data_IF_796155374625
#
_entry.id   IF_796155374625
#
_cell.length_a   1.000
_cell.length_b   1.000
_cell.length_c   1.000
_cell.angle_alpha   90.00
_cell.angle_beta   90.00
_cell.angle_gamma   90.00
#
_symmetry.space_group_name_H-M   'P 1'
#
loop_
_entity.id
_entity.type
_entity.pdbx_description
1 polymer ?
#
# COMPACT_ATOMS: atom_id res chain seq x y z
N UNK A 1 -32.93 -4.27 1.87
CA UNK A 1 -33.57 -4.16 2.95
C UNK A 1 -32.45 -4.31 4.15
N UNK A 2 -31.79 -5.48 3.99
CA UNK A 2 -30.73 -5.19 5.04
C UNK A 2 -29.52 -4.24 5.72
N UNK A 3 -29.28 -3.48 4.33
CA UNK A 3 -28.32 -2.27 4.61
C UNK A 3 -28.74 -1.14 5.02
N UNK A 4 -30.34 -0.94 4.42
CA UNK A 4 -31.19 -0.24 4.99
C UNK A 4 -31.17 0.01 6.58
N UNK A 5 -31.62 -1.44 6.97
CA UNK A 5 -31.90 -1.66 8.67
C UNK A 5 -29.90 -1.37 9.70
N UNK A 6 -29.07 -1.47 8.50
CA UNK A 6 -27.93 -1.39 9.32
C UNK A 6 -27.14 -0.36 9.61
N UNK A 7 -28.04 0.35 8.01
CA UNK A 7 -27.30 1.90 8.10
C UNK A 7 -27.96 2.48 8.97
N UNK A 8 -29.29 2.75 9.57
CA UNK A 8 -29.84 2.92 10.57
C UNK A 8 -29.77 2.53 11.89
N UNK A 9 -29.58 1.39 12.26
CA UNK A 9 -28.53 0.45 13.54
C UNK A 9 -27.11 1.86 13.43
N UNK A 10 -26.31 1.42 12.65
CA UNK A 10 -25.19 2.13 13.01
C UNK A 10 -25.32 3.57 13.44
N UNK A 11 -26.17 4.51 13.04
CA UNK A 11 -26.74 5.43 13.64
C UNK A 11 -27.09 6.45 14.64
N UNK A 12 -27.99 5.14 14.88
CA UNK A 12 -28.37 5.27 16.26
C UNK A 12 -27.36 4.70 17.42
N UNK A 13 -26.47 3.46 16.87
CA UNK A 13 -25.74 3.39 18.24
C UNK A 13 -24.29 4.39 17.93
N UNK A 14 -24.04 4.75 16.81
CA UNK A 14 -22.72 5.33 16.99
C UNK A 14 -22.71 6.98 16.98
N UNK A 15 -23.99 7.46 16.59
CA UNK A 15 -24.16 8.63 16.15
C UNK A 15 -23.10 9.54 15.07
N UNK A 16 -22.73 8.87 14.52
CA UNK A 16 -21.61 9.20 13.53
C UNK A 16 -21.74 10.43 12.03
N UNK A 17 -20.85 11.23 12.18
CA UNK A 17 -20.49 12.48 11.52
C UNK A 17 -20.12 11.84 10.46
N UNK A 18 -19.99 10.78 9.68
CA UNK A 18 -18.95 10.59 8.63
C UNK A 18 -19.09 8.84 8.82
N UNK A 19 -20.01 8.21 7.83
CA UNK A 19 -19.98 6.98 7.89
C UNK A 19 -19.64 6.24 6.29
N UNK A 20 -18.21 5.88 6.21
CA UNK A 20 -17.55 4.97 5.31
C UNK A 20 -18.01 3.56 4.95
N UNK A 21 -18.47 3.28 3.89
CA UNK A 21 -18.53 1.73 3.33
C UNK A 21 -17.25 1.78 2.33
N UNK A 22 -16.28 0.80 2.69
CA UNK A 22 -14.92 0.29 2.15
C UNK A 22 -15.83 -0.58 1.43
N UNK A 23 -16.21 -0.69 -0.20
CA UNK A 23 -16.68 -2.14 -0.76
C UNK A 23 -15.98 -1.67 -2.24
N UNK A 24 -15.96 -2.83 -3.12
CA UNK A 24 -15.97 -2.53 -4.10
C UNK A 24 -16.25 -2.07 -5.52
N UNK A 25 -16.19 -1.60 -6.19
CA UNK A 25 -17.01 -0.71 -7.50
C UNK A 25 -17.98 -1.53 -8.00
N UNK A 26 -18.18 -2.91 -8.11
CA UNK A 26 -19.31 -3.57 -8.40
C UNK A 26 -20.49 -3.14 -7.38
N UNK A 27 -20.17 -2.75 -6.70
CA UNK A 27 -21.71 -2.33 -5.35
C UNK A 27 -21.79 -0.55 -5.74
N UNK A 28 -21.20 -0.44 -6.49
CA UNK A 28 -21.66 1.93 -6.86
C UNK A 28 -22.86 2.05 -6.86
N UNK A 29 -23.61 1.06 -7.88
CA UNK A 29 -24.96 1.25 -8.04
C UNK A 29 -25.90 1.05 -6.62
N UNK A 30 -25.76 -0.42 -6.22
CA UNK A 30 -25.89 -0.27 -4.53
C UNK A 30 -26.19 0.80 -3.48
N UNK A 31 -25.12 1.21 -3.35
CA UNK A 31 -24.67 2.51 -2.39
C UNK A 31 -25.36 3.75 -2.79
N UNK A 32 -25.63 4.14 -4.03
CA UNK A 32 -26.26 5.01 -4.72
C UNK A 32 -27.92 5.04 -4.60
N UNK A 33 -28.37 3.75 -4.92
CA UNK A 33 -29.73 3.45 -4.26
C UNK A 33 -29.78 3.51 -2.82
N UNK A 34 -29.17 3.08 -2.52
CA UNK A 34 -29.07 3.26 -0.35
C UNK A 34 -29.41 4.34 -0.02
N UNK A 35 -28.68 5.71 -0.45
CA UNK A 35 -28.36 6.52 -0.12
C UNK A 35 -29.32 7.98 -0.54
N UNK A 36 -30.25 7.68 -2.12
CA UNK A 36 -31.33 7.65 -2.44
C UNK A 36 -32.74 6.92 -1.57
N UNK A 37 -32.70 6.20 -1.13
CA UNK A 37 -33.91 5.59 -0.24
C UNK A 37 -33.47 5.66 1.32
N UNK A 38 -32.31 6.08 1.88
CA UNK A 38 -32.37 6.81 2.98
C UNK A 38 -33.05 7.98 3.26
N UNK A 39 -32.71 9.01 2.38
CA UNK A 39 -33.06 10.15 1.91
C UNK A 39 -34.73 10.40 1.81
N UNK A 40 -35.38 9.63 1.01
CA UNK A 40 -36.52 9.43 0.98
C UNK A 40 -36.92 8.84 2.19
N UNK A 41 -36.40 8.32 2.61
CA UNK A 41 -37.04 7.88 3.93
C UNK A 41 -36.63 9.04 5.48
N UNK A 42 -36.57 10.41 5.51
CA UNK A 42 -36.33 11.27 5.69
C UNK A 42 -35.47 11.29 6.85
N UNK A 43 -34.04 10.09 6.95
CA UNK A 43 -33.29 10.53 6.85
C UNK A 43 -32.06 11.39 6.71
N UNK A 44 -31.85 12.35 7.97
CA UNK A 44 -31.07 13.80 7.39
C UNK A 44 -29.17 13.71 7.28
N UNK A 45 -29.25 12.46 7.92
CA UNK A 45 -27.51 12.15 7.97
C UNK A 45 -27.03 11.16 6.29
N UNK A 46 -28.47 10.94 5.69
CA UNK A 46 -27.82 10.20 4.42
C UNK A 46 -27.22 10.95 3.74
N UNK A 47 -26.49 11.67 3.63
CA UNK A 47 -25.73 12.87 2.73
C UNK A 47 -24.15 12.13 3.58
N UNK A 48 -24.24 12.14 4.70
CA UNK A 48 -23.16 12.19 5.53
C UNK A 48 -22.50 10.35 5.29
N UNK A 49 -23.57 9.35 4.42
CA UNK A 49 -22.65 8.21 3.92
C UNK A 49 -21.86 8.41 3.02
N UNK A 50 -21.03 7.83 2.71
CA UNK A 50 -19.97 7.35 1.49
C UNK A 50 -19.37 6.03 1.49
N UNK A 51 -19.43 5.57 -0.02
CA UNK A 51 -18.91 4.58 -0.67
C UNK A 51 -17.28 4.76 -0.67
N UNK A 52 -16.55 4.32 -0.31
CA UNK A 52 -14.97 4.19 -0.80
C UNK A 52 -14.96 3.29 -1.98
N UNK A 53 -15.12 3.49 -2.95
CA UNK A 53 -15.54 2.45 -3.86
C UNK A 53 -13.99 2.22 -4.44
N UNK A 54 -13.20 0.63 -3.97
CA UNK A 54 -12.15 0.40 -4.57
C UNK A 54 -12.13 -0.61 -6.00
N UNK A 55 -11.01 -0.24 -7.10
CA UNK A 55 -11.14 -1.10 -8.19
C UNK A 55 -10.68 -2.90 -7.73
N UNK A 56 -11.31 -3.67 -8.39
CA UNK A 56 -10.45 -5.00 -8.00
C UNK A 56 -9.00 -5.35 -8.89
N UNK A 57 -8.33 -6.29 -7.54
CA UNK A 57 -7.28 -6.46 -7.75
C UNK A 57 -7.28 -8.17 -8.67
N UNK A 58 -6.52 -7.76 -9.82
CA UNK A 58 -6.38 -9.23 -10.92
C UNK A 58 -5.09 -9.74 -10.62
N UNK A 59 -4.71 -11.08 -10.31
CA UNK A 59 -3.69 -11.59 -10.77
C UNK A 59 -3.23 -12.08 -12.76
N UNK A 60 -2.32 -12.09 -12.85
CA UNK A 60 -1.56 -12.89 -14.27
C UNK A 60 -2.54 -14.27 -14.65
N UNK A 61 -3.32 -15.09 -13.77
CA UNK A 61 -3.87 -16.02 -14.37
C UNK A 61 -5.35 -15.84 -14.54
N UNK A 62 -5.76 -14.66 -14.00
CA UNK A 62 -7.16 -14.06 -14.45
C UNK A 62 -8.05 -13.49 -12.98
N UNK A 63 -8.95 -13.11 -13.19
CA UNK A 63 -9.80 -12.23 -12.68
C UNK A 63 -10.59 -13.95 -11.28
N UNK A 64 -10.08 -13.05 -10.02
CA UNK A 64 -10.49 -13.98 -8.95
C UNK A 64 -12.02 -13.78 -8.75
N UNK A 65 -12.65 -14.76 -8.95
CA UNK A 65 -13.89 -15.08 -9.06
C UNK A 65 -14.56 -15.97 -7.94
N UNK A 66 -14.87 -15.77 -7.06
CA UNK A 66 -14.83 -17.13 -5.86
C UNK A 66 -15.76 -18.20 -6.38
N UNK A 67 -16.46 -18.01 -7.27
CA UNK A 67 -17.86 -18.89 -7.37
C UNK A 67 -17.11 -20.21 -8.36
N UNK A 68 -15.57 -19.92 -8.83
CA UNK A 68 -14.82 -20.88 -9.71
C UNK A 68 -13.79 -21.42 -9.05
N UNK A 69 -13.24 -21.05 -7.76
CA UNK A 69 -12.26 -21.57 -6.68
C UNK A 69 -10.82 -21.26 -7.11
N UNK A 70 -10.90 -19.99 -8.12
CA UNK A 70 -9.66 -18.95 -8.10
C UNK A 70 -9.80 -18.09 -7.35
N UNK A 71 -9.87 -17.91 -5.93
CA UNK A 71 -9.92 -16.82 -4.96
C UNK A 71 -9.00 -17.18 -4.35
N UNK A 72 -7.53 -16.40 -4.32
CA UNK A 72 -7.15 -16.34 -3.88
C UNK A 72 -7.35 -15.21 -2.15
N UNK A 73 -7.05 -16.03 -1.30
CA UNK A 73 -7.09 -14.99 0.21
C UNK A 73 -6.13 -14.33 0.14
N UNK A 74 -6.76 -13.13 0.47
CA UNK A 74 -5.26 -12.06 1.55
C UNK A 74 -4.74 -12.62 2.03
N UNK A 75 -4.51 -13.50 3.45
CA UNK A 75 -3.58 -13.93 4.52
C UNK A 75 -2.36 -14.88 3.57
N UNK A 76 -2.85 -15.95 1.92
CA UNK A 76 -2.07 -16.70 1.39
C UNK A 76 -1.16 -15.82 0.46
N UNK A 77 -1.52 -14.39 0.26
CA UNK A 77 -1.10 -13.37 -0.44
C UNK A 77 0.47 -13.08 0.12
N UNK A 78 -0.27 -12.29 1.37
CA UNK A 78 0.89 -12.36 2.30
C UNK A 78 1.86 -12.73 2.82
N UNK A 79 1.79 -13.92 2.69
CA UNK A 79 2.29 -15.44 2.81
C UNK A 79 3.37 -15.25 1.74
N UNK A 80 2.97 -15.62 0.62
CA UNK A 80 3.42 -15.92 -1.02
C UNK A 80 4.58 -14.71 -0.85
N UNK A 81 4.41 -13.29 -0.95
CA UNK A 81 4.49 -12.33 -0.68
C UNK A 81 6.20 -12.49 0.21
N UNK A 82 5.81 -13.29 1.03
CA UNK A 82 7.35 -13.08 2.15
C UNK A 82 8.04 -13.87 1.74
N UNK A 83 7.81 -15.32 1.42
CA UNK A 83 8.21 -16.16 0.64
C UNK A 83 9.36 -16.14 -0.10
N UNK A 84 8.14 -15.04 -1.59
CA UNK A 84 9.54 -14.73 -2.71
C UNK A 84 10.74 -13.73 -1.83
N UNK A 85 10.10 -13.13 -1.22
CA UNK A 85 11.22 -11.97 -0.54
C UNK A 85 12.07 -12.59 -0.10
N UNK A 86 11.88 -13.91 1.04
CA UNK A 86 12.62 -14.58 1.31
C UNK A 86 13.74 -15.34 0.14
N UNK A 87 12.94 -15.77 -0.99
CA UNK A 87 14.03 -16.66 -2.10
C UNK A 87 14.95 -15.10 -3.10
N UNK A 88 14.38 -14.33 -3.15
CA UNK A 88 15.15 -13.22 -3.71
C UNK A 88 16.07 -12.77 -3.14
N UNK A 89 15.71 -12.46 -1.62
CA UNK A 89 17.01 -12.47 -0.60
C UNK A 89 18.22 -12.86 -0.39
N UNK A 90 18.00 -14.59 -0.70
CA UNK A 90 19.08 -15.55 -0.24
C UNK A 90 19.69 -15.50 -1.65
N UNK A 91 18.93 -15.64 -2.75
CA UNK A 91 19.98 -15.26 -4.08
C UNK A 91 20.68 -14.02 -4.08
N UNK A 92 20.63 -13.06 -3.51
CA UNK A 92 21.23 -11.78 -2.93
C UNK A 92 22.67 -12.26 -2.31
N UNK A 93 22.54 -13.35 -1.37
CA UNK A 93 23.99 -14.00 -0.78
C UNK A 93 24.48 -12.85 0.82
N UNK A 94 23.56 -11.70 0.83
CA UNK A 94 23.51 -10.77 1.83
C UNK A 94 23.29 -10.93 3.08
N UNK A 95 23.03 -12.22 3.57
CA UNK A 95 22.53 -12.51 4.68
C UNK A 95 23.03 -13.17 5.85
N UNK A 96 24.23 -13.83 5.43
CA UNK A 96 25.50 -14.00 6.40
C UNK A 96 25.52 -14.08 7.42
N UNK A 97 25.49 -12.35 7.87
CA UNK A 97 25.40 -11.99 9.14
C UNK A 97 24.11 -11.56 10.31
N UNK A 98 23.49 -12.63 9.83
CA UNK A 98 22.16 -11.78 10.12
C UNK A 98 21.80 -13.34 10.98
N UNK A 99 20.90 -13.31 12.20
CA UNK A 99 20.53 -14.68 12.66
C UNK A 99 19.26 -14.74 12.48
N UNK A 100 18.79 -16.30 12.15
CA UNK A 100 17.59 -16.67 11.25
C UNK A 100 16.22 -16.11 11.84
N UNK A 101 16.63 -15.54 13.01
CA UNK A 101 14.98 -14.39 13.27
C UNK A 101 15.00 -13.51 12.64
N UNK A 102 16.11 -12.55 12.52
CA UNK A 102 16.76 -11.47 11.96
C UNK A 102 16.21 -11.35 10.29
N UNK A 103 16.80 -13.04 9.84
CA UNK A 103 16.45 -12.66 8.20
C UNK A 103 15.01 -13.01 8.09
N UNK A 104 14.02 -13.55 8.92
CA UNK A 104 12.43 -13.78 8.68
C UNK A 104 12.04 -12.66 9.24
N UNK A 105 12.72 -11.67 9.98
CA UNK A 105 11.77 -10.40 10.37
C UNK A 105 11.89 -9.41 8.97
N UNK A 106 13.06 -9.50 8.56
CA UNK A 106 13.47 -8.90 6.81
C UNK A 106 12.61 -9.29 5.88
N UNK A 107 12.32 -10.45 5.55
CA UNK A 107 11.34 -11.11 4.53
C UNK A 107 10.24 -10.52 4.77
N UNK A 108 9.85 -10.46 5.75
CA UNK A 108 8.36 -10.04 6.27
C UNK A 108 8.22 -8.92 5.59
N UNK A 109 9.38 -7.95 6.04
CA UNK A 109 9.34 -6.52 5.93
C UNK A 109 9.21 -6.24 4.40
N UNK A 110 10.43 -6.84 3.70
CA UNK A 110 10.38 -6.44 2.17
C UNK A 110 8.84 -6.73 1.84
N UNK A 111 8.33 -8.16 2.03
CA UNK A 111 7.64 -8.44 1.50
C UNK A 111 5.81 -7.64 1.51
N UNK A 112 5.92 -7.42 3.18
CA UNK A 112 5.18 -6.82 3.14
C UNK A 112 5.14 -5.38 2.25
N UNK A 113 6.12 -4.86 2.33
CA UNK A 113 6.27 -3.49 1.67
C UNK A 113 6.25 -3.60 0.67
N UNK A 114 6.57 -4.36 -0.05
CA UNK A 114 6.26 -4.86 -1.88
C UNK A 114 4.68 -5.05 -1.77
N UNK A 115 4.12 -5.66 -1.39
CA UNK A 115 2.66 -5.65 -1.61
C UNK A 115 1.94 -4.42 -1.30
N UNK A 116 2.28 -3.64 0.28
CA UNK A 116 1.52 -2.72 0.22
C UNK A 116 2.17 -1.53 -0.54
N UNK A 117 3.47 -1.22 -1.06
CA UNK A 117 3.61 -0.26 -1.92
C UNK A 117 3.15 -0.60 -3.64
N UNK A 118 2.94 -1.56 -3.74
CA UNK A 118 2.19 -2.08 -5.17
C UNK A 118 0.90 -1.66 -5.49
N UNK A 119 0.29 -2.02 -4.32
CA UNK A 119 -1.22 -1.56 -3.97
C UNK A 119 -1.30 -0.26 -3.91
N UNK A 120 -0.74 0.55 -3.12
CA UNK A 120 -1.17 2.03 -3.17
C UNK A 120 -0.40 2.85 -4.12
N UNK A 121 0.37 2.26 -4.84
CA UNK A 121 1.07 3.20 -6.03
C UNK A 121 -0.19 3.91 -7.17
N UNK A 122 -1.44 2.64 -7.29
CA UNK A 122 -2.25 3.19 -8.22
C UNK A 122 -3.89 3.68 -7.39
N UNK A 123 -3.69 4.30 -8.19
CA UNK A 123 -5.65 5.05 -7.57
C UNK A 123 -6.60 3.69 -7.06
N UNK A 124 -6.61 3.77 -6.04
CA UNK A 124 -7.80 2.84 -5.24
C UNK A 124 -9.00 2.68 -6.12
N UNK A 125 -9.16 3.28 -7.07
CA UNK A 125 -10.34 3.03 -7.88
C UNK A 125 -10.54 2.51 -8.92
N UNK A 126 -9.20 2.10 -9.45
CA UNK A 126 -9.17 1.36 -11.14
C UNK A 126 -8.69 0.18 -10.35
N UNK A 127 -8.90 -0.74 -11.31
CA UNK A 127 -8.64 -2.08 -11.46
C UNK A 127 -6.87 -2.09 -11.77
N UNK A 128 -6.51 -3.18 -11.10
CA UNK A 128 -4.66 -3.32 -11.02
C UNK A 128 -5.00 -4.82 -11.59
N UNK A 129 -3.31 -4.80 -12.29
CA UNK A 129 -2.88 -6.52 -12.09
C UNK A 129 -1.46 -6.57 -11.08
N UNK A 130 -1.96 -7.42 -10.07
CA UNK A 130 -1.28 -7.75 -9.25
C UNK A 130 0.08 -8.71 -9.55
N UNK A 131 1.35 -8.20 -9.94
CA UNK A 131 2.36 -9.47 -9.83
C UNK A 131 3.63 -9.24 -9.13
N UNK A 132 3.30 -10.86 -8.21
CA UNK A 132 4.13 -10.61 -7.04
C UNK A 132 5.93 -10.63 -7.79
N UNK A 133 6.52 -11.01 -8.42
CA UNK A 133 7.20 -10.86 -9.08
C UNK A 133 8.29 -9.28 -9.31
N UNK A 134 7.19 -8.80 -9.70
CA UNK A 134 7.40 -7.41 -10.44
C UNK A 134 7.33 -6.39 -8.93
N UNK A 135 6.81 -6.38 -8.44
CA UNK A 135 6.65 -6.08 -6.67
C UNK A 135 7.51 -5.91 -5.91
N UNK A 136 8.49 -7.06 -5.78
CA UNK A 136 9.75 -7.34 -5.10
C UNK A 136 11.10 -6.72 -5.53
N UNK A 137 10.59 -6.50 -6.72
CA UNK A 137 11.77 -5.94 -7.90
C UNK A 137 13.04 -5.03 -7.32
N UNK A 138 14.26 -5.40 -6.81
CA UNK A 138 15.07 -3.93 -6.11
C UNK A 138 15.10 -2.73 -6.85
N UNK A 139 15.54 -2.85 -8.18
CA UNK A 139 15.78 -1.72 -9.24
C UNK A 139 14.22 -0.83 -10.28
N UNK A 140 13.22 -1.55 -9.59
CA UNK A 140 12.18 -0.81 -10.27
C UNK A 140 11.50 0.37 -9.45
N UNK A 141 10.14 0.71 -9.41
CA UNK A 141 9.36 1.76 -8.73
C UNK A 141 8.74 0.98 -7.62
N UNK A 142 9.01 0.38 -6.82
CA UNK A 142 8.71 -0.78 -6.31
C UNK A 142 9.11 -0.53 -4.50
N UNK A 143 8.60 -0.99 -3.64
CA UNK A 143 8.43 -1.08 -1.84
C UNK A 143 10.29 -1.47 -1.80
N UNK A 144 10.31 -2.78 -2.03
CA UNK A 144 11.60 -3.10 -1.91
C UNK A 144 13.05 -2.23 -2.76
N UNK A 145 12.54 -1.33 -3.52
CA UNK A 145 13.94 -0.55 -4.44
C UNK A 145 13.73 0.98 -2.94
N UNK A 146 13.01 1.61 -2.50
CA UNK A 146 12.49 2.61 -1.26
C UNK A 146 13.22 2.47 -0.59
N UNK A 147 13.05 0.53 0.13
CA UNK A 147 13.82 0.53 1.52
C UNK A 147 15.06 -0.08 1.07
N UNK A 148 15.88 -0.55 0.40
CA UNK A 148 17.15 -0.62 -0.25
C UNK A 148 17.91 1.22 -0.19
N UNK A 149 16.92 1.92 -1.41
CA UNK A 149 17.45 3.12 -1.48
C UNK A 149 17.60 3.92 0.66
N UNK A 150 16.88 3.60 1.17
CA UNK A 150 17.09 4.27 2.71
C UNK A 150 18.28 3.62 3.61
N UNK A 151 18.17 1.81 3.24
CA UNK A 151 19.39 1.43 3.96
C UNK A 151 20.73 1.98 3.46
N UNK A 152 21.12 2.45 2.06
CA UNK A 152 22.04 2.68 1.74
C UNK A 152 22.34 4.20 2.08
N UNK A 153 21.36 4.73 2.36
CA UNK A 153 21.64 6.36 2.88
C UNK A 153 22.10 6.50 4.22
N UNK A 154 21.30 5.41 5.29
CA UNK A 154 21.57 4.92 6.12
C UNK A 154 23.19 4.64 6.95
N UNK A 155 23.41 3.60 5.63
CA UNK A 155 25.04 3.21 5.58
C UNK A 155 26.12 4.20 5.10
N UNK A 156 25.65 5.29 4.21
CA UNK A 156 26.42 6.30 4.00
C UNK A 156 26.83 7.56 5.37
N UNK A 157 25.54 7.93 5.72
CA UNK A 157 25.59 8.72 6.60
C UNK A 157 26.58 7.61 8.19
N UNK A 158 26.12 6.58 8.55
CA UNK A 158 27.28 5.76 9.76
C UNK A 158 28.46 5.85 9.12
N UNK A 159 29.11 5.81 7.83
CA UNK A 159 30.48 6.00 7.55
C UNK A 159 30.95 7.04 7.59
N UNK A 160 30.18 8.31 7.37
CA UNK A 160 30.17 9.82 7.64
C UNK A 160 30.49 10.18 8.89
N UNK A 161 29.49 9.73 9.61
CA UNK A 161 29.99 9.34 11.25
C UNK A 161 31.26 8.81 11.89
N UNK A 162 31.71 7.64 11.31
CA UNK A 162 32.40 7.35 11.82
C UNK A 162 34.20 7.84 11.57
N UNK A 163 33.92 8.49 10.01
CA UNK A 163 35.25 9.81 9.76
C UNK A 163 35.13 10.90 10.20
N UNK A 164 34.38 11.42 10.82
CA UNK A 164 34.45 12.38 11.69
C UNK A 164 33.87 13.34 10.81
N UNK A 165 33.20 13.43 9.23
CA UNK A 165 32.63 14.21 8.20
C UNK A 165 31.22 14.93 8.87
N UNK A 166 31.67 16.32 8.84
CA UNK A 166 30.37 17.66 9.54
C UNK A 166 29.68 17.89 7.91
N UNK A 167 28.59 17.93 7.62
CA UNK A 167 28.07 18.37 6.80
C UNK A 167 28.30 20.09 7.02
N UNK A 168 29.13 20.54 5.50
CA UNK A 168 29.05 21.77 5.50
C UNK A 168 28.06 22.35 4.31
N UNK A 169 27.92 23.19 4.46
CA UNK A 169 27.69 24.24 3.53
C UNK A 169 28.46 25.22 2.94
N UNK A 170 28.18 24.76 1.06
CA UNK A 170 29.59 25.49 0.35
C UNK A 170 28.90 26.06 -1.00
N UNK A 171 29.27 26.90 -1.47
CA UNK A 171 29.08 28.17 -2.26
C UNK A 171 29.26 27.23 -3.77
N UNK A 172 29.08 26.43 -3.73
CA UNK A 172 29.45 25.62 -5.14
C UNK A 172 27.45 25.46 -5.65
N UNK A 173 27.80 25.22 -7.37
CA UNK A 173 26.73 25.36 -7.70
C UNK A 173 26.17 23.58 -7.64
N UNK A 174 24.76 23.60 -7.09
CA UNK A 174 24.42 22.30 -6.83
C UNK A 174 23.91 21.72 -8.23
N UNK A 175 24.49 20.40 -8.80
CA UNK A 175 24.06 19.65 -10.22
C UNK A 175 22.35 19.83 -10.29
N UNK A 176 21.99 19.79 -11.25
CA UNK A 176 20.27 19.95 -12.13
C UNK A 176 19.90 18.42 -10.99
N UNK A 177 20.10 16.83 -10.78
CA UNK A 177 19.75 16.07 -10.27
C UNK A 177 19.51 16.69 -8.46
N UNK A 178 20.90 17.24 -8.05
CA UNK A 178 20.91 17.81 -6.51
C UNK A 178 19.00 19.27 -6.51
N UNK A 179 19.21 20.06 -7.38
CA UNK A 179 18.28 20.78 -7.31
C UNK A 179 16.91 20.47 -7.52
N UNK A 180 17.16 19.55 -8.44
CA UNK A 180 15.72 18.90 -8.28
C UNK A 180 15.05 18.15 -7.16
N UNK A 181 16.01 17.59 -6.32
CA UNK A 181 15.69 16.35 -5.15
C UNK A 181 15.46 17.95 -4.18
N UNK A 182 15.97 18.82 -3.68
CA UNK A 182 15.90 20.20 -3.15
C UNK A 182 14.12 20.46 -3.19
N UNK A 183 13.92 20.54 -4.53
CA UNK A 183 12.92 21.25 -4.84
C UNK A 183 11.31 19.97 -4.49
N UNK A 184 12.18 19.22 -5.22
CA UNK A 184 10.95 18.18 -4.20
C UNK A 184 10.64 17.94 -2.97
N UNK A 185 12.19 18.18 -1.87
CA UNK A 185 11.41 17.72 -0.52
C UNK A 185 11.16 19.06 -0.13
N UNK A 186 11.25 20.51 -0.55
CA UNK A 186 10.18 21.45 -0.34
C UNK A 186 8.81 21.30 -0.25
N UNK A 187 8.38 20.89 -1.43
CA UNK A 187 6.93 20.33 -1.57
C UNK A 187 6.82 18.99 -0.79
N UNK A 188 7.42 18.54 0.03
CA UNK A 188 6.79 17.22 0.70
C UNK A 188 6.44 17.85 1.96
N UNK A 189 5.23 17.81 2.22
CA UNK A 189 4.08 18.13 3.78
C UNK A 189 4.39 17.38 5.02
#
# INVERSE_FOLDING_TARGET
PQDLGTAVSRYKEFGFDSHVYVVGNEQNYHFQVLKVLLKKLGFSWADDIMHLSYGMVELPEGKMKSREGTVVDADDLMDDMVETARETSLESGKLEDMTPQGQERLFSILGMGALKYFILKVDPRKTMLFDPGESIDFNGNTGPFIQYTFARIRSILRKALERNYQARLHNQPMLEKELRLVKLMTTYP
#
